data_IF_424670975308
#
_entry.id   IF_424670975308
#
_cell.length_a   1.000
_cell.length_b   1.000
_cell.length_c   1.000
_cell.angle_alpha   90.00
_cell.angle_beta   90.00
_cell.angle_gamma   90.00
#
_symmetry.space_group_name_H-M   'P 1'
#
loop_
_entity.id
_entity.type
_entity.pdbx_description
1 polymer ?
#
# COMPACT_ATOMS: atom_id res chain seq x y z
N UNK A 1 -1.98 1.68 -14.16
CA UNK A 1 -1.15 1.76 -15.31
C UNK A 1 -0.61 2.81 -14.76
N UNK A 2 1.48 2.06 -15.02
CA UNK A 2 2.13 2.88 -14.90
C UNK A 2 2.76 3.68 -16.03
N UNK A 3 3.19 4.86 -15.74
CA UNK A 3 3.81 5.59 -16.99
C UNK A 3 4.80 4.93 -17.42
N UNK A 4 4.21 4.02 -18.99
CA UNK A 4 5.29 3.80 -19.90
C UNK A 4 6.04 2.24 -19.27
N UNK A 5 5.19 1.54 -18.33
CA UNK A 5 5.22 0.24 -17.45
C UNK A 5 4.57 -0.27 -17.05
N UNK A 6 4.37 -1.69 -17.66
CA UNK A 6 3.40 -2.85 -17.33
C UNK A 6 4.06 -3.52 -16.01
N UNK A 7 3.25 -3.48 -15.40
CA UNK A 7 3.58 -4.51 -13.61
C UNK A 7 2.47 -5.53 -13.68
N UNK A 8 2.59 -6.44 -13.39
CA UNK A 8 1.74 -7.56 -13.20
C UNK A 8 0.71 -6.82 -12.40
N UNK A 9 -0.75 -7.48 -12.31
CA UNK A 9 -1.89 -7.12 -11.85
C UNK A 9 -1.45 -7.08 -10.07
N UNK A 10 -0.59 -8.23 -9.99
CA UNK A 10 -0.12 -8.78 -8.68
C UNK A 10 0.54 -8.21 -7.60
N UNK A 11 0.94 -6.66 -8.42
CA UNK A 11 1.98 -5.31 -7.95
C UNK A 11 1.29 -4.32 -7.82
N UNK A 12 -0.02 -4.47 -7.98
CA UNK A 12 -1.04 -3.46 -7.99
C UNK A 12 -1.40 -3.22 -6.40
N UNK A 13 -1.35 -2.58 -5.73
CA UNK A 13 -1.76 -2.30 -4.63
C UNK A 13 -1.24 -3.16 -3.59
N UNK A 14 0.38 -3.34 -3.82
CA UNK A 14 0.89 -4.45 -3.07
C UNK A 14 1.83 -4.12 -1.59
N UNK A 15 1.54 -2.49 -1.64
CA UNK A 15 2.43 -1.88 -0.58
C UNK A 15 4.07 -1.59 -0.97
N UNK A 16 4.20 -1.82 -2.42
CA UNK A 16 5.26 -1.92 -2.72
C UNK A 16 5.42 -0.92 -4.00
N UNK A 17 6.82 -0.01 -4.47
CA UNK A 17 6.28 0.53 -5.06
C UNK A 17 7.26 0.11 -7.14
N UNK A 18 6.78 -0.63 -7.47
CA UNK A 18 6.89 -1.19 -8.77
C UNK A 18 6.23 -0.31 -9.63
N UNK A 19 5.71 0.74 -9.71
CA UNK A 19 5.71 1.86 -10.20
C UNK A 19 6.85 3.09 -10.09
N UNK A 20 7.22 3.57 -10.92
CA UNK A 20 8.46 4.67 -10.85
C UNK A 20 8.33 6.50 -10.27
N UNK A 21 5.79 6.13 -10.63
CA UNK A 21 5.75 7.40 -10.68
C UNK A 21 4.68 7.03 -9.13
N UNK A 22 4.74 5.87 -8.50
CA UNK A 22 3.94 5.30 -7.39
C UNK A 22 2.34 5.06 -7.78
N UNK A 23 2.18 4.84 -9.29
CA UNK A 23 0.84 4.78 -9.85
C UNK A 23 -0.18 3.60 -9.47
N UNK A 24 1.21 2.64 -8.98
CA UNK A 24 0.35 1.09 -9.02
C UNK A 24 -0.08 1.18 -7.26
N UNK A 25 0.52 1.86 -6.29
CA UNK A 25 0.01 1.95 -5.11
C UNK A 25 -0.52 3.03 -4.69
N UNK A 26 -1.32 4.06 -5.45
CA UNK A 26 -2.32 5.35 -5.58
C UNK A 26 -3.64 4.87 -5.75
N UNK A 27 -4.37 5.22 -5.44
CA UNK A 27 -6.10 5.11 -5.54
C UNK A 27 -6.04 3.74 -5.27
N UNK A 28 -5.84 2.99 -4.50
CA UNK A 28 -6.54 1.48 -3.93
C UNK A 28 -7.44 1.47 -2.91
N UNK A 29 -8.26 0.58 -3.92
CA UNK A 29 -9.69 0.16 -2.79
C UNK A 29 -8.71 -0.75 -1.34
N UNK A 30 -9.70 -0.72 -0.55
CA UNK A 30 -9.61 -2.19 0.41
C UNK A 30 -9.61 -2.85 -0.23
N UNK A 31 -10.38 -3.69 -1.37
CA UNK A 31 -10.69 -4.97 -2.01
C UNK A 31 -9.25 -5.06 -2.84
N UNK A 32 -8.76 -3.89 -3.15
CA UNK A 32 -7.35 -4.01 -4.45
C UNK A 32 -6.26 -4.34 -3.65
N UNK A 33 -5.90 -4.08 -2.18
CA UNK A 33 -5.06 -3.90 -1.06
C UNK A 33 -5.15 -5.09 -0.95
N UNK A 34 -3.89 -5.78 -1.57
CA UNK A 34 -3.08 -7.49 -1.03
C UNK A 34 -2.65 -6.89 0.42
N UNK A 35 -2.50 -5.98 1.16
CA UNK A 35 -1.99 -5.30 2.53
C UNK A 35 -2.61 -5.11 3.01
N UNK A 36 -1.92 -4.08 4.36
CA UNK A 36 -2.57 -3.17 4.67
C UNK A 36 -3.41 -1.93 4.77
N UNK A 37 -4.23 -2.18 4.64
CA UNK A 37 -5.25 -0.70 3.70
C UNK A 37 -5.22 0.20 4.56
N UNK A 38 -4.47 1.20 5.02
CA UNK A 38 -4.10 2.63 5.54
C UNK A 38 -5.22 3.43 5.80
N UNK A 39 -6.50 3.53 5.03
CA UNK A 39 -7.41 4.12 4.40
C UNK A 39 -6.79 5.49 3.18
N UNK A 40 -7.71 6.44 2.98
CA UNK A 40 -7.22 7.11 1.77
C UNK A 40 -7.02 6.65 0.64
N UNK A 41 -7.12 5.60 0.51
CA UNK A 41 -6.88 4.76 -0.67
C UNK A 41 -5.15 4.79 -0.77
N UNK A 42 -4.68 4.01 0.00
CA UNK A 42 -2.93 3.98 -0.08
C UNK A 42 -3.21 2.73 1.16
N UNK A 43 -2.11 1.51 0.53
CA UNK A 43 -1.67 0.35 0.74
C UNK A 43 -0.03 0.38 1.39
N UNK A 44 0.01 -0.06 2.37
CA UNK A 44 1.53 -0.41 3.02
C UNK A 44 1.68 -1.96 2.74
N UNK A 45 2.82 -1.91 2.70
CA UNK A 45 3.32 -3.86 3.55
C UNK A 45 2.46 -4.45 4.06
N UNK A 46 2.29 -5.32 4.46
CA UNK A 46 1.82 -6.43 6.12
C UNK A 46 3.35 -6.53 6.62
N UNK A 47 4.46 -6.48 6.24
CA UNK A 47 5.87 -6.24 7.07
C UNK A 47 5.83 -5.17 7.65
N UNK A 48 5.13 -3.92 7.39
CA UNK A 48 4.91 -2.58 7.93
C UNK A 48 3.95 -2.15 8.81
N UNK A 49 3.08 -3.20 8.81
CA UNK A 49 2.30 -3.36 10.37
C UNK A 49 2.84 -3.72 11.49
N UNK A 50 2.63 -2.78 12.47
CA UNK A 50 2.90 -2.90 13.50
C UNK A 50 5.03 -3.06 13.82
N UNK A 51 4.99 -2.74 12.50
CA UNK A 51 6.75 -2.48 12.95
C UNK A 51 7.45 -1.85 14.01
N UNK A 52 6.78 -0.61 14.63
CA UNK A 52 6.87 1.01 15.20
C UNK A 52 7.27 1.97 14.89
N UNK A 53 7.06 2.14 12.98
CA UNK A 53 7.02 2.98 12.40
C UNK A 53 5.78 3.65 11.84
N UNK A 54 5.31 4.80 12.04
CA UNK A 54 4.08 5.04 11.38
C UNK A 54 4.35 5.29 9.83
N UNK A 55 3.86 4.67 8.72
CA UNK A 55 3.95 4.27 7.99
C UNK A 55 2.49 4.34 7.31
N UNK A 56 1.37 4.52 8.06
CA UNK A 56 0.08 5.32 7.71
C UNK A 56 -0.37 6.83 7.98
N UNK A 57 -0.62 7.15 7.16
CA UNK A 57 -1.34 8.68 7.52
C UNK A 57 -1.85 8.84 8.76
N UNK A 58 -2.67 8.29 8.80
CA UNK A 58 -3.37 8.22 10.34
C UNK A 58 -2.98 7.27 11.48
N UNK A 59 -1.37 6.67 11.12
CA UNK A 59 -0.78 5.81 12.16
C UNK A 59 -1.96 4.09 11.98
N UNK A 60 -2.82 3.87 11.28
CA UNK A 60 -3.64 2.62 11.65
C UNK A 60 -3.21 1.58 12.09
N UNK A 61 -1.88 1.45 11.09
CA UNK A 61 -1.11 -0.20 10.79
C UNK A 61 -0.29 -0.10 11.95
N UNK A 62 -0.35 1.09 12.85
CA UNK A 62 0.92 0.78 14.76
C UNK A 62 -0.23 1.06 15.99
N UNK A 63 -1.41 0.69 15.70
CA UNK A 63 -2.75 0.90 16.42
C UNK A 63 -3.43 -0.10 16.84
N UNK A 64 -3.78 -1.29 16.58
CA UNK A 64 -4.45 -2.79 16.51
C UNK A 64 -3.31 -3.96 16.22
N UNK A 65 -1.99 -3.88 17.04
CA UNK A 65 -1.10 -4.71 17.57
C UNK A 65 -1.09 -5.64 18.82
N UNK A 66 -1.31 -6.71 18.40
CA UNK A 66 -1.64 -7.44 19.66
C UNK A 66 -0.44 -8.59 19.77
#
# INVERSE_FOLDING_TARGET
>A
KCENKCILKAFKCDGEADCGDLADENNCTKEECRCVYCGSNWCISNLRKCDGIRDCLNGEDETECE
#
